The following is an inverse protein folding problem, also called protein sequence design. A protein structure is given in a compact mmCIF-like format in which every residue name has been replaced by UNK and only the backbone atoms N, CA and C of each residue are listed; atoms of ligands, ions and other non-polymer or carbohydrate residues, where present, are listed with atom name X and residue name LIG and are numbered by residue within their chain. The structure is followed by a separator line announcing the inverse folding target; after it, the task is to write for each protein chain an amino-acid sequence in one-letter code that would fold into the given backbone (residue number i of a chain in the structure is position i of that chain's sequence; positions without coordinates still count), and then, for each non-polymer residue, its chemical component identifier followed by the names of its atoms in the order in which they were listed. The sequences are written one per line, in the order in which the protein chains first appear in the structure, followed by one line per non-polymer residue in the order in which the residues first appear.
data_IF_880805572124
#
_entry.id   IF_880805572124
#
_cell.length_a   1.000
_cell.length_b   1.000
_cell.length_c   1.000
_cell.angle_alpha   90.00
_cell.angle_beta   90.00
_cell.angle_gamma   90.00
#
_symmetry.space_group_name_H-M   'P 1'
#
loop_
_entity.id
_entity.type
_entity.pdbx_description
1 polymer ?
#
# COMPACT_ATOMS: atom_id res chain seq x y z
N UNK A 1 21.07 -31.71 -5.83
CA UNK A 1 19.67 -31.31 -5.46
C UNK A 1 19.92 -30.55 -4.02
N UNK A 2 19.12 -29.98 -4.42
CA UNK A 2 18.68 -28.31 -3.71
C UNK A 2 17.46 -28.79 -2.46
N UNK A 3 17.87 -29.41 -1.48
CA UNK A 3 17.38 -29.82 -0.06
C UNK A 3 16.82 -28.35 0.48
N UNK A 4 16.39 -27.51 -0.30
CA UNK A 4 15.31 -26.41 0.31
C UNK A 4 14.16 -27.13 0.74
N UNK A 5 13.58 -26.67 2.02
CA UNK A 5 12.25 -27.13 2.14
C UNK A 5 11.13 -26.25 1.45
N UNK A 6 10.45 -27.01 1.13
CA UNK A 6 9.36 -26.02 -0.16
C UNK A 6 8.91 -25.00 0.85
N UNK A 7 9.16 -23.59 0.70
CA UNK A 7 8.53 -22.50 1.57
C UNK A 7 7.06 -22.83 1.66
N UNK A 8 6.39 -23.00 2.59
CA UNK A 8 5.20 -22.54 2.80
C UNK A 8 4.27 -21.30 2.78
N UNK A 9 3.61 -21.08 1.78
CA UNK A 9 2.51 -20.21 1.17
C UNK A 9 1.69 -19.43 2.66
N UNK A 10 1.88 -18.64 2.66
CA UNK A 10 0.57 -17.52 3.95
C UNK A 10 -0.44 -17.59 2.96
N UNK A 11 -1.46 -18.30 3.51
CA UNK A 11 -3.10 -18.28 3.28
C UNK A 11 -3.30 -17.11 2.34
N UNK A 12 -3.08 -15.75 2.96
CA UNK A 12 -4.04 -14.74 2.02
C UNK A 12 -2.68 -14.65 0.31
N UNK A 13 -1.53 -15.20 0.66
CA UNK A 13 -0.79 -15.13 -0.75
C UNK A 13 -1.58 -16.45 -1.57
N UNK A 14 -1.61 -17.65 -1.00
CA UNK A 14 -2.07 -18.52 -1.83
C UNK A 14 -3.42 -18.57 -2.31
N UNK A 15 -4.12 -17.51 -1.42
CA UNK A 15 -5.65 -17.13 -2.11
C UNK A 15 -5.50 -16.17 -3.48
N UNK A 16 -4.22 -15.24 -3.21
CA UNK A 16 -4.56 -14.61 -4.47
C UNK A 16 -3.81 -15.36 -5.34
N UNK A 17 -2.80 -15.87 -5.57
CA UNK A 17 -2.30 -17.01 -6.48
C UNK A 17 -3.23 -18.02 -6.92
N UNK A 18 -4.52 -18.14 -6.38
CA UNK A 18 -5.23 -19.12 -6.69
C UNK A 18 -4.98 -20.71 -6.21
N UNK A 19 -3.77 -20.86 -5.37
CA UNK A 19 -3.53 -22.22 -5.51
C UNK A 19 -3.47 -22.89 -3.59
N UNK A 20 -4.52 -21.79 -2.85
CA UNK A 20 -5.11 -22.07 -2.28
C UNK A 20 -6.16 -23.31 -2.43
N UNK A 21 -6.57 -24.14 -1.18
CA UNK A 21 -7.69 -25.25 -1.55
C UNK A 21 -9.11 -24.00 -0.91
N UNK A 22 -9.54 -23.02 -2.00
CA UNK A 22 -10.72 -22.81 -2.18
C UNK A 22 -12.08 -24.11 -1.50
N UNK A 23 -12.96 -24.25 -0.57
CA UNK A 23 -13.80 -24.96 -0.84
C UNK A 23 -14.87 -25.23 -1.93
N UNK A 24 -14.24 -25.70 -2.98
CA UNK A 24 -14.70 -26.14 -4.09
C UNK A 24 -15.40 -25.25 -4.92
N UNK A 25 -14.64 -25.23 -6.51
CA UNK A 25 -15.85 -24.99 -7.22
C UNK A 25 -16.85 -25.85 -7.63
N UNK A 26 -18.18 -25.13 -7.38
CA UNK A 26 -19.53 -25.60 -7.78
C UNK A 26 -20.33 -24.44 -8.27
N UNK A 27 -21.24 -24.71 -8.62
CA UNK A 27 -23.22 -24.06 -9.18
C UNK A 27 -22.57 -22.97 -8.38
N UNK A 28 -22.70 -21.35 -8.50
CA UNK A 28 -23.10 -20.03 -7.66
C UNK A 28 -23.47 -20.47 -6.71
N UNK A 29 -22.47 -20.53 -5.69
CA UNK A 29 -22.89 -20.26 -4.42
C UNK A 29 -22.97 -18.88 -3.85
N UNK A 30 -23.46 -18.88 -3.47
CA UNK A 30 -24.02 -16.89 -3.01
C UNK A 30 -22.75 -16.11 -2.63
N UNK A 31 -22.09 -17.18 -2.11
CA UNK A 31 -20.74 -16.26 -1.21
C UNK A 31 -19.36 -17.29 -1.89
N UNK A 32 -18.31 -16.08 -2.07
CA UNK A 32 -16.97 -16.47 -2.48
C UNK A 32 -16.03 -15.82 -1.86
N UNK A 33 -14.49 -16.10 -2.32
CA UNK A 33 -13.90 -15.35 -2.05
C UNK A 33 -14.39 -14.19 -3.05
N UNK A 34 -14.17 -13.85 -4.56
CA UNK A 34 -14.14 -12.74 -5.16
C UNK A 34 -14.88 -12.10 -4.51
N UNK A 35 -16.34 -12.90 -4.56
CA UNK A 35 -17.78 -11.63 -3.75
C UNK A 35 -17.43 -10.70 -2.40
N UNK A 36 -16.80 -11.45 -1.49
CA UNK A 36 -16.07 -10.97 -0.11
C UNK A 36 -15.42 -9.96 -0.44
N UNK A 37 -14.03 -10.21 -1.39
CA UNK A 37 -13.61 -8.68 -1.57
C UNK A 37 -14.21 -7.79 -2.18
N UNK A 38 -14.48 -8.40 -3.00
CA UNK A 38 -15.19 -7.21 -3.87
C UNK A 38 -16.24 -6.07 -3.32
N UNK A 39 -17.27 -6.73 -2.46
CA UNK A 39 -17.84 -5.95 -1.32
C UNK A 39 -17.25 -5.38 -0.27
N UNK A 40 -15.92 -5.65 0.01
CA UNK A 40 -14.87 -5.55 1.36
C UNK A 40 -14.18 -3.83 0.24
N UNK A 41 -14.07 -4.37 -1.02
CA UNK A 41 -13.68 -3.08 -1.87
C UNK A 41 -14.63 -2.03 -1.95
N UNK A 42 -15.98 -2.36 -2.45
CA UNK A 42 -16.89 -1.32 -2.22
C UNK A 42 -17.22 -1.03 -1.01
N UNK A 43 -17.21 -1.40 0.14
CA UNK A 43 -17.11 -0.49 1.40
C UNK A 43 -16.23 0.53 1.48
N UNK A 44 -14.88 -0.14 1.36
CA UNK A 44 -13.83 0.62 1.27
C UNK A 44 -13.51 2.37 0.54
N UNK A 45 -14.23 1.77 -0.44
CA UNK A 45 -14.65 3.19 -1.26
C UNK A 45 -15.61 3.79 -1.36
N UNK A 46 -16.89 3.48 -0.24
CA UNK A 46 -17.68 4.32 -0.18
C UNK A 46 -17.22 4.75 1.30
N UNK A 47 -16.68 4.10 2.34
CA UNK A 47 -16.98 4.42 3.48
C UNK A 47 -15.01 4.96 4.55
N UNK A 48 -14.15 4.29 3.14
CA UNK A 48 -12.88 4.24 3.74
C UNK A 48 -12.73 3.09 4.37
N UNK A 49 -11.19 2.55 4.57
CA UNK A 49 -10.63 1.54 5.24
C UNK A 49 -10.92 1.55 6.71
N UNK A 50 -11.22 2.25 7.61
CA UNK A 50 -11.92 2.07 8.96
C UNK A 50 -13.02 1.76 9.21
N UNK A 51 -14.39 1.51 7.67
CA UNK A 51 -15.46 1.19 7.91
C UNK A 51 -15.38 -0.33 8.01
N UNK A 52 -13.93 -0.88 6.93
CA UNK A 52 -14.20 -2.94 6.52
C UNK A 52 -13.96 -3.44 7.97
N UNK A 53 -14.76 -4.16 8.42
CA UNK A 53 -14.46 -5.44 9.49
C UNK A 53 -14.97 -6.56 8.55
N UNK A 54 -14.90 -7.80 9.07
CA UNK A 54 -15.32 -8.67 9.32
C UNK A 54 -17.16 -9.00 9.09
N UNK A 55 -17.36 -8.39 10.25
CA UNK A 55 -18.79 -7.82 10.69
C UNK A 55 -19.22 -7.13 9.72
N UNK A 56 -18.84 -6.36 8.91
CA UNK A 56 -19.44 -4.97 7.98
C UNK A 56 -19.63 -5.57 6.64
N UNK A 57 -18.48 -6.50 6.33
CA UNK A 57 -18.91 -7.25 4.94
C UNK A 57 -19.83 -8.22 5.36
N UNK A 58 -19.88 -9.16 6.07
CA UNK A 58 -20.53 -9.89 6.40
C UNK A 58 -22.17 -9.40 6.44
N UNK A 59 -22.29 -8.50 6.93
CA UNK A 59 -23.71 -7.60 7.01
C UNK A 59 -24.24 -7.55 6.07
N UNK A 60 -23.29 -6.56 4.60
CA UNK A 60 -23.14 -6.12 3.51
C UNK A 60 -23.70 -7.57 2.45
N UNK A 61 -23.41 -8.75 2.71
CA UNK A 61 -23.15 -9.65 2.37
C UNK A 61 -24.55 -10.35 2.79
N UNK A 62 -25.48 -10.31 3.73
CA UNK A 62 -26.59 -11.12 4.33
C UNK A 62 -25.93 -12.21 4.85
N UNK A 63 -24.80 -12.54 5.46
CA UNK A 63 -24.23 -13.76 6.43
C UNK A 63 -23.92 -12.81 7.78
N UNK A 64 -23.88 -14.31 8.65
CA UNK A 64 -22.77 -13.98 9.41
C UNK A 64 -21.22 -14.22 9.48
N UNK A 65 -20.48 -13.06 10.24
CA UNK A 65 -19.16 -13.30 10.60
C UNK A 65 -18.38 -14.19 9.69
N UNK A 66 -19.10 -15.71 11.07
CA UNK A 66 -18.19 -17.02 11.13
C UNK A 66 -18.35 -17.48 9.74
N UNK A 67 -18.98 -17.30 8.77
CA UNK A 67 -19.92 -17.90 7.58
C UNK A 67 -18.09 -16.72 6.59
N UNK A 68 -17.98 -16.01 6.92
CA UNK A 68 -16.81 -15.10 5.91
C UNK A 68 -15.34 -15.77 6.39
N UNK A 69 -15.25 -16.36 7.29
CA UNK A 69 -13.82 -16.83 8.08
C UNK A 69 -13.68 -18.23 7.83
N UNK A 70 -14.79 -19.02 6.98
CA UNK A 70 -14.23 -20.04 5.90
C UNK A 70 -13.52 -20.05 4.75
N UNK A 71 -13.36 -18.59 4.14
CA UNK A 71 -12.95 -18.49 3.11
C UNK A 71 -11.93 -17.38 3.02
N UNK A 72 -12.08 -16.30 4.17
CA UNK A 72 -10.63 -15.53 4.47
C UNK A 72 -10.28 -15.68 6.14
N UNK A 73 -9.44 -16.14 6.34
CA UNK A 73 -9.19 -16.59 7.93
C UNK A 73 -8.71 -15.61 8.69
N UNK A 74 -8.91 -14.34 8.10
CA UNK A 74 -8.07 -13.28 9.01
C UNK A 74 -8.63 -11.49 8.17
N UNK A 75 -8.60 -10.62 9.00
CA UNK A 75 -8.75 -9.14 8.73
C UNK A 75 -7.21 -8.84 7.73
N UNK A 76 -6.23 -9.13 8.38
CA UNK A 76 -4.87 -8.89 7.13
C UNK A 76 -5.17 -9.18 5.84
N UNK A 77 -5.64 -11.01 6.11
CA UNK A 77 -5.90 -12.02 4.65
C UNK A 77 -6.73 -11.11 3.53
N UNK A 78 -7.87 -10.28 4.23
CA UNK A 78 -8.74 -9.89 3.48
C UNK A 78 -8.19 -8.52 2.86
N UNK A 79 -7.69 -7.96 3.96
CA UNK A 79 -6.88 -6.21 3.42
C UNK A 79 -5.62 -6.51 2.07
N UNK A 80 -5.03 -7.66 2.23
CA UNK A 80 -4.20 -8.19 1.35
C UNK A 80 -4.61 -8.60 -0.23
N UNK A 81 -5.80 -9.68 0.13
CA UNK A 81 -6.96 -9.75 -0.84
C UNK A 81 -7.51 -8.58 -1.62
N UNK A 82 -7.77 -7.59 -0.66
CA UNK A 82 -8.59 -6.52 -1.27
C UNK A 82 -7.47 -5.49 -2.24
N UNK A 83 -6.48 -5.28 -1.55
CA UNK A 83 -5.22 -4.63 -2.16
C UNK A 83 -5.39 -4.88 -3.49
N UNK A 84 -4.96 -5.96 -3.52
CA UNK A 84 -4.83 -7.40 -4.89
C UNK A 84 -5.54 -6.96 -6.15
N UNK A 85 -7.19 -7.25 -5.59
CA UNK A 85 -8.14 -6.52 -6.21
C UNK A 85 -8.03 -5.02 -6.45
N UNK A 86 -8.33 -4.37 -5.79
CA UNK A 86 -8.43 -2.82 -6.23
C UNK A 86 -7.07 -2.61 -6.97
N UNK A 87 -5.62 -3.18 -6.88
CA UNK A 87 -5.07 -2.68 -7.86
C UNK A 87 -4.93 -3.39 -8.97
N UNK A 88 -5.66 -4.32 -9.73
CA UNK A 88 -5.69 -4.45 -10.53
C UNK A 88 -4.14 -5.02 -10.97
N UNK A 89 -3.98 -5.39 -12.61
CA UNK A 89 -2.87 -5.38 -13.66
C UNK A 89 -2.95 -4.35 -13.88
N UNK A 90 -1.98 -3.79 -14.43
CA UNK A 90 -1.65 -2.65 -15.52
C UNK A 90 -2.31 -3.41 -16.67
N UNK A 91 -2.49 -1.84 -17.50
CA UNK A 91 -3.09 -1.76 -18.59
C UNK A 91 -2.08 -2.52 -19.39
N UNK A 92 -2.23 -2.49 -21.57
CA UNK A 92 -1.89 -3.08 -22.28
C UNK A 92 -0.76 -1.43 -23.17
N UNK A 93 -1.35 -0.15 -22.81
CA UNK A 93 -1.37 0.67 -23.44
C UNK A 93 0.76 1.56 -23.52
N UNK A 94 0.90 0.96 -21.96
CA UNK A 94 2.74 0.74 -22.20
C UNK A 94 3.23 -0.16 -23.14
N UNK A 95 2.31 -0.84 -23.60
CA UNK A 95 3.03 -1.63 -25.03
C UNK A 95 2.99 -0.85 -26.05
N UNK A 96 1.88 0.44 -26.17
CA UNK A 96 1.43 0.67 -27.22
C UNK A 96 2.31 2.34 -27.63
N UNK A 97 3.38 2.16 -26.71
CA UNK A 97 4.09 3.64 -26.99
C UNK A 97 5.54 3.63 -27.32
N UNK A 98 6.29 4.01 -28.03
CA UNK A 98 7.78 4.24 -27.86
C UNK A 98 8.40 4.88 -27.11
N UNK A 99 9.64 3.91 -26.77
CA UNK A 99 10.57 4.90 -25.57
C UNK A 99 9.91 4.50 -24.18
N UNK A 100 11.17 3.74 -23.34
CA UNK A 100 11.60 3.32 -22.15
C UNK A 100 11.01 4.67 -20.89
N UNK A 101 11.15 5.43 -21.22
CA UNK A 101 10.49 7.04 -20.85
C UNK A 101 9.12 7.07 -20.67
N UNK A 102 8.05 6.97 -22.46
CA UNK A 102 6.95 7.30 -22.27
C UNK A 102 6.21 5.96 -21.39
N UNK A 103 7.26 4.86 -21.46
CA UNK A 103 6.36 3.57 -21.15
C UNK A 103 5.99 3.55 -19.49
N UNK A 104 7.28 4.27 -18.90
CA UNK A 104 7.34 3.96 -17.76
C UNK A 104 6.15 5.62 -17.10
N UNK A 105 5.88 6.15 -17.85
CA UNK A 105 5.22 7.56 -17.53
C UNK A 105 3.70 7.09 -18.34
N UNK A 106 3.21 5.88 -18.87
CA UNK A 106 2.28 5.67 -19.03
C UNK A 106 2.28 4.98 -17.23
N UNK A 107 2.88 3.74 -17.17
CA UNK A 107 2.77 3.02 -15.81
C UNK A 107 2.58 3.88 -14.88
N UNK A 108 3.40 4.89 -14.61
CA UNK A 108 2.92 5.77 -13.51
C UNK A 108 1.68 6.46 -13.57
N UNK A 109 1.11 7.21 -14.35
CA UNK A 109 -0.50 7.94 -14.64
C UNK A 109 -1.56 6.73 -14.17
N UNK A 110 -1.63 5.76 -14.97
CA UNK A 110 -2.46 4.36 -14.37
C UNK A 110 -2.33 4.17 -12.85
N UNK A 111 -1.15 3.61 -12.41
CA UNK A 111 -0.64 3.76 -10.92
C UNK A 111 -1.79 5.13 -9.75
N UNK A 112 -1.11 6.20 -10.36
CA UNK A 112 -1.81 7.46 -10.02
C UNK A 112 -3.46 7.25 -10.16
N UNK A 113 -3.77 6.72 -10.67
CA UNK A 113 -5.13 6.30 -11.31
C UNK A 113 -5.92 5.45 -10.57
N UNK A 114 -5.07 4.33 -9.89
CA UNK A 114 -5.35 3.21 -8.95
C UNK A 114 -6.16 4.01 -7.61
N UNK A 115 -4.65 4.66 -7.34
CA UNK A 115 -4.67 5.53 -5.98
C UNK A 115 -6.04 6.41 -5.85
N UNK A 116 -6.02 7.19 -6.96
CA UNK A 116 -7.11 7.81 -7.37
C UNK A 116 -8.79 7.24 -7.14
N UNK A 117 -8.83 6.51 -7.68
CA UNK A 117 -10.01 5.51 -7.76
C UNK A 117 -10.23 4.48 -6.20
N UNK A 118 -9.03 4.04 -5.49
CA UNK A 118 -9.10 3.60 -4.56
C UNK A 118 -8.22 3.98 -3.63
N UNK A 119 -8.17 5.00 -2.56
CA UNK A 119 -7.75 5.85 -1.73
C UNK A 119 -7.01 5.33 -0.78
N UNK A 120 -7.98 4.35 -0.46
CA UNK A 120 -7.65 3.53 1.15
C UNK A 120 -6.43 2.69 0.61
N UNK A 121 -6.01 2.53 -0.22
CA UNK A 121 -4.87 1.84 -0.47
C UNK A 121 -3.35 2.30 -0.38
N UNK A 122 -3.55 3.66 -0.19
CA UNK A 122 -2.35 4.56 0.52
C UNK A 122 -2.05 4.69 2.02
N UNK A 123 -3.58 4.08 3.11
CA UNK A 123 -3.38 3.78 4.53
C UNK A 123 -2.95 2.74 5.00
N UNK A 124 -2.86 1.52 4.12
CA UNK A 124 -2.17 0.28 3.77
C UNK A 124 -0.52 0.27 4.53
N UNK A 125 -0.06 -0.29 5.27
CA UNK A 125 1.44 -0.29 5.89
C UNK A 125 1.95 -1.25 4.23
N UNK A 126 3.36 -0.61 4.10
CA UNK A 126 3.87 -1.58 3.10
C UNK A 126 4.62 -2.78 3.78
N UNK A 127 3.95 -3.55 4.07
CA UNK A 127 4.91 -4.75 4.54
C UNK A 127 5.63 -5.65 3.52
N UNK A 128 6.30 -5.85 2.68
CA UNK A 128 7.19 -6.00 2.17
C UNK A 128 7.37 -6.08 0.93
N UNK A 129 7.88 -6.91 -0.02
CA UNK A 129 7.57 -7.16 -1.43
C UNK A 129 6.45 -7.71 -2.28
N UNK A 130 5.40 -6.92 -3.36
CA UNK A 130 4.51 -7.31 -3.85
C UNK A 130 4.19 -8.87 -4.09
N UNK A 131 4.24 -9.32 -3.26
CA UNK A 131 4.15 -11.19 -4.01
C UNK A 131 2.89 -11.61 -4.27
N UNK A 132 2.00 -11.22 -4.79
CA UNK A 132 0.72 -11.28 -5.27
C UNK A 132 0.77 -10.64 -6.59
N UNK A 133 -0.19 -11.71 -7.31
CA UNK A 133 -0.31 -11.51 -9.18
C UNK A 133 -0.16 -10.58 -9.47
N UNK A 134 -0.98 -9.18 -9.21
CA UNK A 134 -0.79 -8.22 -9.72
C UNK A 134 -0.28 -7.39 -9.65
N UNK A 135 0.58 -7.30 -8.51
CA UNK A 135 1.57 -6.60 -7.78
C UNK A 135 2.45 -7.02 -8.33
N UNK A 136 3.10 -8.45 -9.04
CA UNK A 136 3.98 -8.74 -9.57
C UNK A 136 3.86 -8.79 -11.20
N UNK A 137 2.45 -8.51 -11.45
CA UNK A 137 2.46 -7.82 -12.76
C UNK A 137 2.82 -6.28 -13.29
N UNK A 138 2.68 -5.74 -12.08
CA UNK A 138 3.21 -4.14 -12.07
C UNK A 138 4.91 -3.95 -12.27
N UNK A 139 5.50 -4.75 -11.41
CA UNK A 139 6.76 -4.97 -11.46
C UNK A 139 7.44 -5.50 -12.90
N UNK A 140 6.44 -6.38 -13.46
CA UNK A 140 7.14 -6.93 -14.55
C UNK A 140 6.67 -5.95 -15.57
N UNK A 141 5.72 -5.34 -16.10
CA UNK A 141 5.54 -4.71 -16.89
C UNK A 141 6.41 -3.22 -17.15
N UNK A 142 7.24 -3.01 -15.63
CA UNK A 142 7.99 -1.74 -15.41
C UNK A 142 9.74 -2.38 -15.56
N UNK A 143 10.02 -3.58 -15.46
CA UNK A 143 10.44 -4.40 -16.06
C UNK A 143 10.62 -4.48 -17.67
N UNK A 144 9.60 -4.39 -18.20
CA UNK A 144 9.82 -5.20 -20.04
C UNK A 144 9.73 -3.56 -20.24
N UNK A 145 9.48 -2.33 -19.54
CA UNK A 145 9.55 -0.91 -20.11
C UNK A 145 10.85 -0.65 -20.29
N UNK A 146 11.81 -1.52 -19.57
CA UNK A 146 13.18 -1.08 -19.61
C UNK A 146 14.02 -2.12 -20.43
N UNK A 147 13.67 -3.18 -21.40
CA UNK A 147 13.94 -4.06 -22.10
C UNK A 147 14.79 -3.69 -23.20
N UNK A 148 16.05 -4.66 -23.17
CA UNK A 148 17.27 -4.24 -24.31
C UNK A 148 18.06 -2.66 -23.60
N UNK A 149 17.60 -2.42 -22.79
CA UNK A 149 18.58 -0.97 -21.72
C UNK A 149 19.94 -1.78 -21.23
N UNK A 150 20.92 -1.43 -21.39
CA UNK A 150 22.21 -1.95 -20.45
C UNK A 150 22.26 -1.59 -19.27
N UNK A 151 20.90 -1.81 -18.31
CA UNK A 151 20.74 -1.79 -16.94
C UNK A 151 20.87 -3.16 -15.86
N UNK A 152 21.79 -3.17 -15.07
CA UNK A 152 22.15 -4.63 -14.42
C UNK A 152 20.16 -4.83 -13.61
N UNK A 153 19.89 -6.15 -13.17
CA UNK A 153 18.91 -6.37 -12.83
C UNK A 153 18.40 -5.45 -11.43
N UNK A 154 19.20 -4.55 -10.31
CA UNK A 154 18.97 -4.57 -9.55
C UNK A 154 18.73 -2.81 -9.62
N UNK A 155 19.39 -2.28 -10.87
CA UNK A 155 18.87 -0.74 -11.55
C UNK A 155 17.43 -1.51 -12.20
N UNK A 156 17.41 -1.67 -12.45
CA UNK A 156 15.51 -1.50 -13.37
C UNK A 156 15.03 -1.95 -12.34
N UNK A 157 15.18 -2.72 -11.13
CA UNK A 157 14.31 -2.89 -9.64
C UNK A 157 14.30 -1.27 -9.14
N UNK A 158 15.62 -0.82 -9.18
CA UNK A 158 15.20 0.53 -8.21
C UNK A 158 14.31 1.36 -9.00
N UNK A 159 15.02 1.39 -10.71
CA UNK A 159 13.74 2.20 -11.18
C UNK A 159 12.42 2.04 -11.33
N UNK A 160 12.01 1.13 -11.06
CA UNK A 160 10.71 0.41 -11.30
C UNK A 160 9.97 0.94 -9.55
N UNK A 161 10.72 1.00 -8.58
CA UNK A 161 10.62 1.22 -7.35
C UNK A 161 10.65 2.64 -7.41
N UNK A 162 11.32 3.62 -7.63
CA UNK A 162 11.41 5.07 -7.93
C UNK A 162 10.28 5.30 -8.60
N UNK A 163 10.00 4.70 -9.69
CA UNK A 163 8.34 5.15 -10.22
C UNK A 163 7.17 5.10 -9.57
N UNK A 164 7.53 4.00 -9.13
CA UNK A 164 5.98 3.72 -8.34
C UNK A 164 5.90 4.14 -7.19
N UNK A 165 7.35 4.59 -6.60
CA UNK A 165 7.47 5.41 -5.11
C UNK A 165 6.25 6.64 -5.31
N UNK A 166 6.92 7.39 -6.85
CA UNK A 166 6.74 8.59 -7.09
C UNK A 166 5.11 8.71 -7.62
N UNK A 167 4.82 7.57 -7.78
CA UNK A 167 3.26 7.76 -7.95
C UNK A 167 2.25 7.31 -7.04
N UNK A 168 2.97 6.41 -5.96
CA UNK A 168 1.85 6.59 -4.38
C UNK A 168 2.27 7.94 -4.14
N UNK A 169 3.40 8.68 -3.76
CA UNK A 169 3.55 10.40 -3.05
C UNK A 169 1.80 10.99 -3.83
N UNK A 170 2.64 10.99 -5.28
CA UNK A 170 0.95 11.80 -6.14
C UNK A 170 0.08 11.25 -5.59
N UNK A 171 -0.28 10.34 -5.78
CA UNK A 171 -1.35 9.90 -5.12
C UNK A 171 -1.67 9.83 -3.61
N UNK A 172 -0.64 10.31 -3.17
CA UNK A 172 -1.29 10.58 -1.37
C UNK A 172 -1.79 12.06 -1.09
N UNK A 173 -1.26 12.69 -2.10
CA UNK A 173 -1.15 14.51 -1.71
C UNK A 173 -2.84 14.49 -2.84
N UNK A 174 -2.90 13.86 -3.56
CA UNK A 174 -3.72 14.03 -4.27
C UNK A 174 -5.10 13.70 -3.94
N UNK A 175 -5.04 12.30 -3.29
CA UNK A 175 -6.72 11.68 -2.26
C UNK A 175 -6.68 12.84 -1.11
N UNK A 176 -5.47 13.17 -0.36
CA UNK A 176 -6.03 13.62 0.44
C UNK A 176 -6.45 15.23 0.57
N UNK A 177 -6.36 15.98 -0.95
CA UNK A 177 -6.92 16.97 -1.19
C UNK A 177 -8.80 16.84 -1.37
N UNK A 178 -8.62 15.51 -2.46
CA UNK A 178 -9.69 15.00 -2.53
C UNK A 178 -10.69 14.45 -1.25
N UNK A 179 -10.06 14.63 0.20
CA UNK A 179 -10.88 14.19 1.62
C UNK A 179 -11.38 15.42 1.58
N UNK A 180 -10.19 16.31 1.76
CA UNK A 180 -10.22 17.82 2.41
C UNK A 180 -11.52 18.44 1.88
N UNK A 181 -11.89 18.37 0.17
CA UNK A 181 -12.97 18.82 -0.21
C UNK A 181 -14.27 17.51 -0.02
N UNK A 182 -14.13 17.09 0.29
CA UNK A 182 -15.68 16.33 0.54
C UNK A 182 -15.73 16.50 2.50
N UNK A 183 -14.68 16.62 3.31
CA UNK A 183 -14.88 17.10 4.49
C UNK A 183 -15.32 18.44 4.24
N UNK A 184 -15.30 19.32 3.82
CA UNK A 184 -15.44 21.06 3.75
C UNK A 184 -16.53 20.83 3.18
N UNK A 185 -16.75 20.70 2.32
CA UNK A 185 -17.56 21.12 1.28
C UNK A 185 -16.84 21.81 0.34
N UNK A 186 -15.59 22.14 0.42
CA UNK A 186 -14.77 23.45 -0.26
C UNK A 186 -14.37 22.85 -1.89
N UNK A 187 -14.54 23.94 -2.61
CA UNK A 187 -13.75 23.55 -3.72
C UNK A 187 -12.16 23.40 -3.67
N UNK A 188 -11.48 22.70 -4.52
CA UNK A 188 -9.92 23.00 -4.25
C UNK A 188 -9.36 24.28 -4.23
N UNK A 189 -9.78 25.43 -5.11
CA UNK A 189 -9.57 26.59 -5.32
C UNK A 189 -9.42 27.16 -4.03
N UNK A 190 -10.98 27.33 -3.26
CA UNK A 190 -11.11 27.72 -2.08
C UNK A 190 -10.37 26.75 -0.67
N UNK A 191 -9.94 25.57 -1.09
CA UNK A 191 -8.66 25.32 -0.19
C UNK A 191 -7.60 25.99 -0.18
N UNK A 192 -7.27 26.11 -1.23
CA UNK A 192 -5.74 26.79 -2.07
C UNK A 192 -5.18 28.12 -1.25
N UNK A 193 -6.85 28.77 -1.36
CA UNK A 193 -6.89 30.11 -0.70
C UNK A 193 -6.49 30.05 0.87
N UNK A 194 -7.69 29.43 0.77
CA UNK A 194 -7.14 29.24 2.78
C UNK A 194 -6.18 29.00 2.88
N UNK A 195 -5.39 27.59 2.46
CA UNK A 195 -3.66 27.14 3.24
C UNK A 195 -3.44 28.17 2.71
N UNK A 196 -3.38 29.36 1.52
CA UNK A 196 -2.16 30.61 1.32
C UNK A 196 -2.47 31.26 2.85
N UNK A 197 -3.52 31.63 3.15
CA UNK A 197 -3.82 32.26 3.94
C UNK A 197 -3.00 32.24 5.42
N UNK A 198 -3.44 30.73 5.79
CA UNK A 198 -2.56 30.33 6.71
C UNK A 198 -1.35 30.64 6.68
N UNK A 199 -0.54 30.21 5.53
CA UNK A 199 1.15 30.63 4.87
C UNK A 199 1.06 32.05 5.31
N UNK A 200 0.34 32.82 5.26
CA UNK A 200 0.34 34.31 5.41
C UNK A 200 0.57 35.16 6.88
N UNK A 201 -0.22 34.09 7.30
CA UNK A 201 -0.47 34.10 9.17
C UNK A 201 1.05 33.92 9.62
N UNK A 202 1.56 32.93 9.13
CA UNK A 202 2.43 31.95 10.32
C UNK A 202 4.49 32.35 9.13
N UNK A 203 4.06 32.19 8.28
CA UNK A 203 5.21 31.83 7.58
C UNK A 203 6.15 33.50 7.08
N UNK A 204 6.77 34.09 8.39
CA UNK A 204 7.48 35.30 8.08
C UNK A 204 8.84 35.25 6.71
N UNK A 205 9.41 36.45 6.52
CA UNK A 205 9.95 36.67 5.99
C UNK A 205 11.74 36.49 6.60
N UNK A 206 11.36 37.15 7.62
CA UNK A 206 12.69 37.07 8.83
C UNK A 206 13.15 35.38 9.27
N UNK A 207 12.27 34.66 9.69
CA UNK A 207 12.18 33.13 10.08
C UNK A 207 12.56 32.64 8.71
N UNK A 208 11.51 32.58 7.55
CA UNK A 208 11.68 31.38 6.66
C UNK A 208 11.26 32.53 4.90
N UNK A 209 12.65 32.81 4.69
CA UNK A 209 13.05 33.77 3.68
C UNK A 209 12.59 33.13 2.44
N UNK A 210 13.07 32.18 2.55
CA UNK A 210 12.94 31.20 1.02
C UNK A 210 11.67 30.83 0.70
N UNK A 211 11.05 30.46 1.54
CA UNK A 211 9.55 29.46 1.48
C UNK A 211 8.74 30.97 1.30
N UNK A 212 8.96 31.69 1.93
CA UNK A 212 7.69 33.57 2.10
C UNK A 212 8.10 33.45 0.37
N UNK A 213 9.81 33.67 0.24
CA UNK A 213 9.61 34.20 -1.10
C UNK A 213 8.83 33.50 -2.19
N UNK A 214 8.60 31.89 -2.12
CA UNK A 214 7.72 30.89 -2.76
C UNK A 214 6.44 31.30 -2.81
N UNK A 215 6.51 31.13 -1.57
CA UNK A 215 4.33 31.37 -1.22
C UNK A 215 3.96 32.92 -2.30
N UNK A 216 5.26 33.81 -1.75
CA UNK A 216 4.93 35.27 -3.06
C UNK A 216 5.18 34.98 -3.87
N UNK A 217 5.55 34.23 -4.71
CA UNK A 217 5.79 33.86 -6.37
C UNK A 217 4.31 33.16 -6.67
N UNK A 218 3.33 32.47 -5.56
CA UNK A 218 2.39 31.71 -5.68
C UNK A 218 2.55 30.50 -5.94
N UNK A 219 3.44 29.70 -5.71
CA UNK A 219 3.74 28.50 -5.42
C UNK A 219 2.88 27.79 -5.29
N UNK A 220 1.95 28.04 -4.09
CA UNK A 220 0.98 26.98 -3.89
C UNK A 220 -0.48 27.21 -4.18
N UNK A 221 -0.60 28.11 -5.19
CA UNK A 221 -1.58 28.44 -5.67
C UNK A 221 -1.27 28.00 -7.61
N UNK A 222 -0.06 27.93 -7.97
CA UNK A 222 0.45 27.49 -9.41
C UNK A 222 -0.42 26.38 -9.81
N UNK A 223 -1.16 26.59 -11.08
CA UNK A 223 -1.57 25.37 -11.95
C UNK A 223 -0.05 24.64 -12.74
N UNK A 224 0.82 24.38 -12.08
CA UNK A 224 1.75 23.52 -12.45
C UNK A 224 1.78 22.42 -11.89
N UNK A 225 2.19 21.14 -12.12
CA UNK A 225 2.14 20.03 -11.63
C UNK A 225 3.17 19.48 -11.34
N UNK A 226 4.01 19.82 -9.99
CA UNK A 226 4.64 19.34 -9.26
C UNK A 226 5.40 17.92 -9.16
N UNK A 227 4.16 16.81 -9.71
CA UNK A 227 4.31 15.67 -9.18
C UNK A 227 4.83 15.55 -10.70
N UNK A 228 4.23 16.03 -12.19
CA UNK A 228 4.80 16.02 -13.76
C UNK A 228 6.43 15.96 -13.52
N UNK A 229 6.50 16.98 -12.68
CA UNK A 229 7.83 17.66 -13.14
C UNK A 229 8.90 16.71 -12.09
N UNK A 230 8.68 16.56 -11.27
CA UNK A 230 9.22 15.78 -10.47
C UNK A 230 9.33 14.37 -11.03
N UNK A 231 8.51 13.56 -11.65
CA UNK A 231 8.61 12.08 -12.32
C UNK A 231 9.90 12.28 -13.42
N UNK A 232 9.40 13.71 -14.42
CA UNK A 232 10.16 14.08 -15.39
C UNK A 232 12.04 14.06 -14.86
N UNK A 233 12.06 14.85 -13.71
CA UNK A 233 13.56 15.18 -13.52
C UNK A 233 13.95 13.95 -12.95
N UNK A 234 13.56 13.00 -12.07
CA UNK A 234 13.74 11.74 -12.22
C UNK A 234 13.93 10.92 -13.41
N UNK A 235 13.18 11.15 -14.13
CA UNK A 235 13.50 10.11 -15.92
C UNK A 235 14.82 10.71 -16.97
N UNK A 236 15.23 12.29 -16.24
CA UNK A 236 15.69 12.62 -16.86
C UNK A 236 17.42 12.56 -16.29
N UNK A 237 17.43 11.90 -14.82
CA UNK A 237 18.19 11.54 -14.21
C UNK A 237 19.01 10.13 -14.31
N UNK A 238 18.16 8.86 -15.11
CA UNK A 238 18.46 7.89 -15.63
C UNK A 238 18.49 7.94 -17.00
N UNK A 239 17.76 8.86 -17.77
CA UNK A 239 18.46 8.52 -19.16
C UNK A 239 20.12 9.43 -18.88
N UNK A 240 20.32 10.74 -18.33
CA UNK A 240 21.68 11.07 -18.26
C UNK A 240 22.60 10.04 -17.81
N UNK A 241 22.16 9.22 -16.69
CA UNK A 241 22.91 8.05 -16.24
C UNK A 241 23.78 7.02 -17.31
N UNK A 242 22.48 6.45 -18.07
CA UNK A 242 22.91 5.64 -19.51
C UNK A 242 23.51 6.28 -20.39
N UNK A 243 23.32 7.55 -20.77
CA UNK A 243 24.26 8.23 -21.61
C UNK A 243 25.71 7.69 -21.41
N UNK A 244 25.71 8.37 -19.59
CA UNK A 244 27.66 8.25 -19.36
C UNK A 244 27.72 6.77 -19.11
N UNK A 245 27.00 6.01 -19.12
CA UNK A 245 27.29 4.25 -19.28
C UNK A 245 27.95 4.09 -20.89
N UNK A 246 27.21 4.69 -22.13
CA UNK A 246 27.12 4.71 -23.29
C UNK A 246 28.92 5.62 -23.36
N UNK A 247 28.97 6.33 -23.40
CA UNK A 247 30.30 7.29 -23.00
C UNK A 247 31.16 6.67 -22.06
N UNK A 248 31.35 5.42 -21.60
CA UNK A 248 32.09 4.81 -20.76
C UNK A 248 32.70 5.51 -19.52
N UNK A 249 31.66 6.68 -19.10
CA UNK A 249 31.83 7.43 -17.55
C UNK A 249 32.17 6.03 -16.56
N UNK A 250 33.07 6.21 -15.39
CA UNK A 250 33.12 5.33 -14.64
C UNK A 250 31.76 5.77 -13.61
N UNK A 251 31.46 4.37 -13.51
CA UNK A 251 29.96 4.57 -12.86
C UNK A 251 30.22 5.08 -11.08
N UNK A 252 29.51 6.41 -11.06
CA UNK A 252 29.32 7.17 -10.18
C UNK A 252 29.76 6.21 -8.61
N UNK A 253 30.75 6.34 -7.81
CA UNK A 253 30.77 5.52 -6.71
C UNK A 253 29.28 5.97 -5.84
N UNK A 254 28.16 5.38 -5.51
CA UNK A 254 27.21 5.76 -4.54
C UNK A 254 27.95 5.51 -2.83
N UNK A 255 28.36 6.38 -2.49
CA UNK A 255 28.56 5.97 -0.99
C UNK A 255 27.22 5.68 -0.52
N UNK A 256 27.62 4.61 0.02
CA UNK A 256 26.41 3.93 1.00
C UNK A 256 25.42 5.13 1.58
N UNK A 257 24.19 5.11 1.40
CA UNK A 257 23.62 5.64 2.69
C UNK A 257 23.96 5.03 4.17
N UNK A 258 24.74 6.16 4.43
CA UNK A 258 25.08 5.62 6.50
C UNK A 258 23.70 5.38 6.80
N UNK A 259 23.61 4.01 6.88
CA UNK A 259 22.69 3.32 8.21
C UNK A 259 23.95 3.88 9.19
N UNK A 260 22.78 4.47 10.30
CA UNK A 260 23.40 3.94 11.73
C UNK A 260 23.89 2.62 12.11
N UNK A 261 25.26 1.95 11.87
CA UNK A 261 25.52 1.01 12.32
C UNK A 261 24.43 0.24 13.72
N UNK A 262 23.93 -0.90 13.37
CA UNK A 262 22.48 -1.47 14.08
C UNK A 262 23.85 -1.71 15.66
N UNK A 263 24.79 -1.76 15.30
CA UNK A 263 25.49 -2.10 16.61
C UNK A 263 25.64 -1.01 17.30
N UNK A 264 25.48 0.03 17.12
CA UNK A 264 26.02 1.45 17.31
C UNK A 264 24.10 1.63 18.44
N UNK A 265 23.21 1.54 17.66
CA UNK A 265 21.71 1.50 18.11
C UNK A 265 21.34 0.19 19.15
N UNK A 266 21.70 -0.88 18.64
CA UNK A 266 21.54 -2.03 19.93
C UNK A 266 22.55 -2.06 21.30
N UNK A 267 24.11 -1.14 20.94
CA UNK A 267 24.34 -1.29 22.67
C UNK A 267 23.40 0.00 23.31
N UNK A 268 22.90 0.77 22.69
CA UNK A 268 22.09 2.05 23.43
C UNK A 268 21.38 1.07 24.68
N UNK A 269 21.46 1.55 25.69
CA UNK A 269 20.35 1.27 27.17
C UNK A 269 18.96 1.55 26.05
N UNK A 270 19.01 2.70 26.00
CA UNK A 270 17.25 3.15 25.76
C UNK A 270 16.46 2.10 24.42
N UNK A 271 17.38 1.92 23.96
CA UNK A 271 16.57 0.59 22.55
C UNK A 271 16.59 -0.21 23.75
N UNK A 272 17.26 -1.08 23.71
CA UNK A 272 17.33 -2.30 24.58
C UNK A 272 16.20 -2.20 25.38
N UNK A 273 15.51 -1.31 26.52
CA UNK A 273 14.88 -1.38 27.14
C UNK A 273 13.80 -1.60 26.81
N UNK A 274 13.24 -0.43 25.68
CA UNK A 274 12.51 -0.47 24.77
C UNK A 274 12.10 -1.38 24.22
N UNK A 275 13.13 -2.28 23.33
CA UNK A 275 13.10 -3.59 23.16
C UNK A 275 12.42 -4.82 23.80
N UNK A 276 13.20 -4.49 25.52
CA UNK A 276 12.95 -6.00 26.25
C UNK A 276 10.76 -5.47 26.74
N UNK A 277 10.77 -3.74 26.57
CA UNK A 277 9.31 -3.66 26.89
C UNK A 277 8.39 -3.93 25.74
N UNK A 278 9.10 -3.59 24.67
CA UNK A 278 7.77 -4.86 23.38
C UNK A 278 7.61 -5.90 24.26
N UNK A 279 8.87 -6.48 24.24
CA UNK A 279 8.60 -8.06 23.94
C UNK A 279 7.85 -8.57 25.45
N UNK A 280 7.90 -7.98 26.61
CA UNK A 280 6.85 -8.52 27.60
C UNK A 280 5.34 -7.94 27.44
N UNK A 281 5.31 -6.57 26.78
CA UNK A 281 4.03 -5.96 26.26
C UNK A 281 3.46 -7.05 25.48
N UNK A 282 4.16 -7.70 24.31
CA UNK A 282 3.51 -8.60 23.57
C UNK A 282 3.17 -10.12 24.16
N UNK A 283 4.30 -10.82 24.96
CA UNK A 283 4.21 -11.50 25.95
C UNK A 283 2.97 -11.29 26.40
N UNK A 284 2.37 -10.28 27.26
CA UNK A 284 1.29 -9.84 27.86
C UNK A 284 -0.43 -9.78 27.03
N UNK A 285 0.19 -9.54 25.26
CA UNK A 285 -0.54 -9.43 24.57
C UNK A 285 -1.45 -11.09 24.60
N UNK A 286 -0.45 -12.09 23.77
CA UNK A 286 -0.48 -13.00 23.80
C UNK A 286 -1.01 -13.67 25.20
N UNK A 287 -0.61 -14.03 26.45
CA UNK A 287 -1.33 -14.18 27.70
C UNK A 287 -2.81 -13.80 27.63
N UNK A 288 -3.14 -12.31 27.17
CA UNK A 288 -4.59 -11.90 27.38
C UNK A 288 -5.20 -12.76 26.74
N UNK A 289 -5.02 -12.96 25.24
CA UNK A 289 -5.46 -13.57 24.19
C UNK A 289 -5.85 -15.19 24.12
N UNK A 290 -4.89 -15.73 25.05
CA UNK A 290 -5.28 -16.98 25.64
C UNK A 290 -6.47 -17.02 26.66
N UNK A 291 -6.33 -16.09 27.61
CA UNK A 291 -7.14 -16.63 28.79
C UNK A 291 -8.47 -15.94 27.77
N UNK A 292 -8.87 -15.56 27.02
CA UNK A 292 -10.11 -14.40 26.40
C UNK A 292 -10.44 -15.78 25.38
N UNK A 293 -9.65 -16.49 24.87
CA UNK A 293 -10.24 -17.61 24.27
C UNK A 293 -11.03 -18.87 25.46
N UNK A 294 -9.78 -18.98 26.22
CA UNK A 294 -10.72 -20.12 27.54
C UNK A 294 -12.01 -19.95 27.63
N UNK A 295 -11.85 -17.96 27.99
CA UNK A 295 -13.52 -17.42 29.13
C UNK A 295 -14.32 -17.85 27.75
N UNK A 296 -13.82 -17.38 26.26
CA UNK A 296 -15.30 -17.50 25.74
C UNK A 296 -15.02 -19.15 25.06
N UNK A 297 -14.80 -20.22 25.15
CA UNK A 297 -14.71 -21.67 25.40
C UNK A 297 -15.68 -21.89 26.08
N UNK A 298 -15.61 -21.48 27.85
CA UNK A 298 -16.19 -22.32 28.58
C UNK A 298 -18.04 -20.92 28.60
N UNK A 299 -18.18 -20.10 28.21
CA UNK A 299 -18.86 -19.38 27.94
C UNK A 299 -19.82 -20.01 26.97
N UNK A 300 -19.42 -20.36 25.98
CA UNK A 300 -20.08 -21.39 24.65
C UNK A 300 -20.65 -22.68 25.39
N UNK A 301 -19.76 -23.07 26.04
CA UNK A 301 -20.08 -24.71 27.03
C UNK A 301 -21.00 -24.08 27.29
N UNK A 302 -20.80 -23.13 28.83
CA UNK A 302 -22.20 -23.10 29.69
C UNK A 302 -23.58 -23.44 28.82
N UNK A 303 -23.49 -22.33 27.41
CA UNK A 303 -24.69 -21.51 26.94
C UNK A 303 -24.70 -22.97 25.86
N UNK A 304 -23.94 -23.87 25.38
CA UNK A 304 -24.81 -25.06 25.35
C UNK A 304 -25.50 -26.08 26.20
N UNK A 305 -25.19 -26.25 27.52
CA UNK A 305 -25.90 -26.72 28.52
C UNK A 305 -26.99 -26.08 29.01
N UNK A 306 -26.98 -24.73 29.07
CA UNK A 306 -27.98 -23.90 28.88
C UNK A 306 -29.33 -24.05 28.21
N UNK A 307 -28.87 -24.68 27.09
CA UNK A 307 -30.17 -24.80 25.95
C UNK A 307 -30.41 -26.31 26.03
N UNK A 308 -29.18 -27.26 26.14
CA UNK A 308 -29.68 -28.72 26.03
C UNK A 308 -30.71 -28.94 27.62
N UNK A 309 -30.60 -27.76 28.75
CA UNK A 309 -31.53 -27.92 30.06
C UNK A 309 -33.06 -27.49 29.29
N UNK A 310 -33.45 -26.23 28.88
CA UNK A 310 -34.05 -25.83 28.30
C UNK A 310 -35.14 -26.32 27.43
N UNK A 311 -34.85 -27.46 26.54
CA UNK A 311 -35.49 -27.98 25.71
C UNK A 311 -35.95 -29.49 26.24
N UNK A 312 -37.57 -29.28 26.66
CA UNK A 312 -38.30 -30.47 27.49
C UNK A 312 -38.41 -31.86 26.39
#
# INVERSE_FOLDING_TARGET
MDDSEPVELPRGIALAWGVAANPQRGPKREMSVERIVETAVELADAEGLGAVSMAAVAKRLGFTPMSLYRYVSAKDDLLLLMQEEATGPPSGDFREVDGWREKLLVLFREQVGVFIRHPWLLSLPISGSPVTPNGSLWVEAGLTALEGLPFESDERIAIVLAVSGSARWNGMVVAGYSDQERRTGLSAQEIAERESALFDAVISADEYPRLRAAIDAGVFVSEHDPFRFGVDRLLDGVSAYLAGRESGAPAALVPEWAEPDDADVADDKRYRTAVKATAEAEKGVRQAEKLLRQARKQQRLALREARERATP
#
